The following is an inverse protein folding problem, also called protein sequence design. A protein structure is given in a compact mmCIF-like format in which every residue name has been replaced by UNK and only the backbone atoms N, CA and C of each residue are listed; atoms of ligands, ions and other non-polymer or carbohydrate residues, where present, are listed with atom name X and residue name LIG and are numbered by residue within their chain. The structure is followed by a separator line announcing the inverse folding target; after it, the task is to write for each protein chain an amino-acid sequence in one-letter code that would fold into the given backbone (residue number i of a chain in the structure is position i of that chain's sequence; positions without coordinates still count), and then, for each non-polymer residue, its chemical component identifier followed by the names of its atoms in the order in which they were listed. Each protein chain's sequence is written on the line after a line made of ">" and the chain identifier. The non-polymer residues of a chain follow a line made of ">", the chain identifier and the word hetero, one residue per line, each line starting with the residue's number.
data_IF_264933336630
#
_entry.id   IF_264933336630
#
_cell.length_a   1.000
_cell.length_b   1.000
_cell.length_c   1.000
_cell.angle_alpha   90.00
_cell.angle_beta   90.00
_cell.angle_gamma   90.00
#
_symmetry.space_group_name_H-M   'P 1'
#
loop_
_entity.id
_entity.type
_entity.pdbx_description
1 polymer ?
#
# COMPACT_ATOMS: atom_id res chain seq x y z
N UNK A 1 8.60 -65.98 -35.92
CA UNK A 1 9.53 -64.53 -35.32
C UNK A 1 8.95 -64.69 -34.23
N UNK A 2 9.83 -64.68 -33.37
CA UNK A 2 9.56 -63.86 -31.82
C UNK A 2 9.60 -62.89 -31.62
N UNK A 3 9.55 -62.02 -30.49
CA UNK A 3 9.46 -60.76 -30.00
C UNK A 3 8.40 -59.76 -29.99
N UNK A 4 7.58 -59.11 -29.25
CA UNK A 4 8.19 -58.95 -27.23
C UNK A 4 7.01 -57.97 -27.15
N UNK A 5 5.53 -58.90 -26.27
CA UNK A 5 5.15 -57.40 -25.00
C UNK A 5 5.56 -56.78 -24.37
N UNK A 6 5.91 -56.15 -24.36
CA UNK A 6 6.22 -55.43 -23.36
C UNK A 6 5.93 -55.00 -22.00
N UNK A 7 6.71 -55.88 -21.14
CA UNK A 7 5.76 -55.74 -19.43
C UNK A 7 6.16 -54.74 -18.91
N UNK A 8 5.47 -53.45 -19.27
CA UNK A 8 5.50 -52.27 -18.63
C UNK A 8 5.04 -51.59 -17.78
N UNK A 9 3.85 -52.54 -17.13
CA UNK A 9 3.13 -52.41 -16.14
C UNK A 9 3.39 -52.72 -14.76
N UNK A 10 3.94 -53.88 -14.78
CA UNK A 10 4.62 -54.49 -13.02
C UNK A 10 5.84 -53.66 -12.39
N UNK A 11 6.44 -53.28 -13.49
CA UNK A 11 7.47 -51.87 -13.41
C UNK A 11 7.25 -51.03 -12.21
N UNK A 12 6.46 -50.70 -12.83
CA UNK A 12 5.52 -49.04 -12.05
C UNK A 12 5.15 -49.37 -10.64
N UNK A 13 4.60 -50.34 -10.90
CA UNK A 13 3.61 -51.17 -9.25
C UNK A 13 4.66 -51.53 -8.64
N UNK A 14 5.81 -52.24 -8.82
CA UNK A 14 6.26 -52.36 -7.87
C UNK A 14 7.55 -51.11 -7.16
N UNK A 15 7.78 -50.05 -7.93
CA UNK A 15 8.50 -49.14 -7.97
C UNK A 15 7.55 -48.10 -7.01
N UNK A 16 6.48 -47.97 -7.08
CA UNK A 16 5.34 -46.91 -6.31
C UNK A 16 5.57 -48.12 -5.02
N UNK A 17 5.38 -49.65 -5.10
CA UNK A 17 5.31 -50.43 -3.56
C UNK A 17 6.47 -50.07 -3.30
N UNK A 18 7.83 -50.38 -3.14
CA UNK A 18 8.70 -49.85 -2.99
C UNK A 18 8.92 -48.51 -2.47
N UNK A 19 8.41 -47.51 -3.04
CA UNK A 19 8.42 -46.17 -2.74
C UNK A 19 8.10 -45.50 -1.18
N UNK A 20 6.33 -46.74 -1.56
CA UNK A 20 5.29 -46.40 0.03
C UNK A 20 5.58 -47.52 0.96
N UNK A 21 6.81 -48.63 0.51
CA UNK A 21 7.58 -49.21 1.80
C UNK A 21 8.15 -48.47 2.73
N UNK A 22 9.06 -47.63 1.69
CA UNK A 22 10.42 -46.40 2.34
C UNK A 22 9.72 -45.52 3.31
N UNK A 23 8.82 -44.99 2.50
CA UNK A 23 7.91 -43.68 3.41
C UNK A 23 6.96 -44.43 4.69
N UNK A 24 7.10 -45.36 4.90
CA UNK A 24 6.37 -46.00 5.93
C UNK A 24 7.35 -46.50 6.87
N UNK A 25 8.60 -46.68 6.72
CA UNK A 25 9.72 -47.30 7.46
C UNK A 25 10.23 -45.93 8.01
N UNK A 26 10.19 -44.92 7.17
CA UNK A 26 10.83 -43.52 7.64
C UNK A 26 10.26 -42.89 8.80
N UNK A 27 8.66 -43.16 9.31
CA UNK A 27 7.73 -42.24 9.35
C UNK A 27 7.84 -42.96 10.93
N UNK A 28 8.06 -44.69 11.22
CA UNK A 28 8.80 -45.09 12.46
C UNK A 28 10.08 -44.95 13.51
N UNK A 29 11.13 -44.02 12.56
CA UNK A 29 11.85 -44.15 13.39
C UNK A 29 12.52 -42.58 13.53
N UNK A 30 11.46 -41.73 13.70
CA UNK A 30 11.42 -40.17 13.94
C UNK A 30 10.36 -39.98 14.89
N UNK A 31 9.81 -40.78 15.35
CA UNK A 31 9.26 -40.63 16.63
C UNK A 31 9.97 -40.33 18.03
N UNK A 32 10.41 -39.56 18.31
CA UNK A 32 10.87 -38.59 19.52
C UNK A 32 10.68 -39.39 20.49
N UNK A 33 10.85 -40.07 21.37
CA UNK A 33 10.40 -40.38 22.69
C UNK A 33 9.36 -39.42 23.54
N UNK A 34 8.03 -40.03 23.56
CA UNK A 34 6.84 -38.87 24.14
C UNK A 34 7.20 -39.06 26.09
N UNK A 35 8.25 -38.15 26.04
CA UNK A 35 8.20 -37.91 27.59
C UNK A 35 7.39 -37.61 28.41
N UNK A 36 6.86 -38.44 29.49
CA UNK A 36 5.64 -38.16 30.04
C UNK A 36 6.01 -36.95 30.72
N UNK A 37 5.25 -35.89 30.27
CA UNK A 37 5.66 -34.80 31.72
C UNK A 37 4.42 -34.97 32.70
N UNK A 38 4.91 -35.08 34.13
CA UNK A 38 3.97 -35.18 34.99
C UNK A 38 3.32 -33.75 35.23
N UNK A 39 2.34 -33.51 35.32
CA UNK A 39 1.71 -32.35 34.89
C UNK A 39 1.75 -31.18 36.25
N UNK A 40 2.77 -30.20 37.38
CA UNK A 40 2.50 -29.63 38.08
C UNK A 40 1.31 -28.75 37.89
N UNK A 41 0.56 -28.82 39.10
CA UNK A 41 -0.63 -28.09 39.56
C UNK A 41 0.29 -26.24 39.12
N UNK A 42 -0.76 -25.58 38.99
CA UNK A 42 -0.46 -24.21 39.35
C UNK A 42 0.95 -23.44 39.21
N UNK A 43 0.71 -23.47 37.31
CA UNK A 43 2.04 -22.20 36.69
C UNK A 43 1.31 -21.49 35.77
N UNK A 44 0.83 -20.41 36.57
CA UNK A 44 0.98 -19.36 35.73
C UNK A 44 1.63 -18.77 34.48
N UNK A 45 1.32 -18.61 32.95
CA UNK A 45 2.15 -18.65 32.15
C UNK A 45 3.03 -17.09 32.34
N UNK A 46 4.38 -17.72 32.51
CA UNK A 46 5.38 -16.51 32.53
C UNK A 46 5.83 -16.17 31.15
N UNK A 47 4.35 -14.76 30.76
CA UNK A 47 4.76 -13.50 29.57
C UNK A 47 6.38 -13.49 29.76
N UNK A 48 7.27 -13.78 28.74
CA UNK A 48 8.33 -13.25 28.42
C UNK A 48 8.53 -11.87 28.69
N UNK A 49 8.49 -10.51 28.62
CA UNK A 49 8.72 -10.02 28.89
C UNK A 49 10.04 -9.57 28.10
N UNK A 50 10.55 -9.19 26.86
CA UNK A 50 11.72 -8.83 26.41
C UNK A 50 11.83 -7.15 26.32
N UNK A 51 12.80 -6.91 26.81
CA UNK A 51 13.02 -5.61 26.42
C UNK A 51 13.23 -4.67 25.16
N UNK A 52 12.42 -3.63 25.23
CA UNK A 52 12.35 -3.26 23.18
C UNK A 52 13.68 -2.93 23.39
N UNK A 53 13.79 -3.13 22.04
CA UNK A 53 15.33 -3.01 21.45
C UNK A 53 15.22 -1.19 20.73
N UNK A 54 15.94 -0.51 20.97
CA UNK A 54 16.16 0.58 19.93
C UNK A 54 17.31 0.98 19.09
N UNK A 55 17.07 1.58 17.79
CA UNK A 55 17.99 2.15 17.75
C UNK A 55 18.53 3.42 18.01
N UNK A 56 19.64 4.24 18.66
CA UNK A 56 20.10 5.34 18.72
C UNK A 56 21.67 5.46 17.59
N UNK A 57 21.19 6.94 17.14
CA UNK A 57 22.23 7.48 16.20
C UNK A 57 23.30 8.21 17.51
N UNK A 58 24.58 8.05 16.76
CA UNK A 58 25.70 9.17 17.48
C UNK A 58 25.59 10.61 16.95
N UNK A 59 25.84 11.42 17.79
CA UNK A 59 25.64 13.15 17.85
C UNK A 59 25.78 13.34 16.68
N UNK A 60 25.45 14.54 15.55
CA UNK A 60 25.33 14.99 14.41
C UNK A 60 25.11 13.64 13.07
N UNK A 61 24.59 12.47 13.42
CA UNK A 61 24.48 11.72 12.47
C UNK A 61 22.94 12.59 11.77
N UNK A 62 22.81 12.95 10.15
CA UNK A 62 21.59 12.89 9.95
C UNK A 62 21.21 11.95 8.38
N UNK A 63 20.29 12.27 8.33
CA UNK A 63 19.54 11.42 7.25
C UNK A 63 19.21 12.82 5.81
N UNK A 64 19.72 12.08 4.91
CA UNK A 64 19.47 13.67 4.04
C UNK A 64 18.54 12.78 2.94
N UNK A 65 17.82 13.34 2.16
CA UNK A 65 17.08 12.83 0.82
C UNK A 65 16.87 13.74 -0.11
N UNK A 66 17.16 14.20 -1.33
CA UNK A 66 17.92 14.76 -2.19
C UNK A 66 16.55 14.16 -3.56
N UNK A 67 15.41 15.43 -4.09
CA UNK A 67 14.82 15.13 -5.28
C UNK A 67 15.10 16.01 -6.45
N UNK A 68 15.63 16.03 -7.46
CA UNK A 68 16.25 16.85 -8.34
C UNK A 68 14.79 16.62 -9.10
N UNK A 69 14.55 17.06 -10.04
CA UNK A 69 13.40 17.26 -11.02
C UNK A 69 13.30 18.16 -11.93
N UNK A 70 13.70 17.60 -13.50
CA UNK A 70 13.80 18.72 -14.39
C UNK A 70 12.60 18.47 -15.51
N UNK A 71 12.11 19.53 -15.72
CA UNK A 71 10.98 19.18 -16.72
C UNK A 71 11.21 20.19 -17.92
N UNK A 72 10.76 19.78 -18.99
CA UNK A 72 10.86 20.65 -20.37
C UNK A 72 9.69 21.74 -20.25
N UNK A 73 9.74 23.12 -20.46
CA UNK A 73 8.55 23.95 -20.40
C UNK A 73 8.60 24.38 -22.01
N UNK A 74 7.40 23.98 -22.64
CA UNK A 74 6.93 24.13 -23.87
C UNK A 74 7.53 25.12 -24.69
N UNK A 75 7.89 24.55 -25.92
CA UNK A 75 8.89 25.89 -26.62
C UNK A 75 8.34 24.63 -28.31
N UNK A 76 8.20 26.10 -29.14
CA UNK A 76 8.30 25.59 -30.63
C UNK A 76 8.96 24.71 -31.43
N UNK A 77 8.62 23.48 -32.25
CA UNK A 77 9.32 22.67 -32.21
C UNK A 77 10.56 22.96 -32.93
N UNK A 78 10.53 24.09 -34.08
CA UNK A 78 11.96 24.90 -34.54
C UNK A 78 13.04 25.66 -33.61
N UNK A 79 12.62 25.83 -32.75
CA UNK A 79 13.21 26.85 -31.78
C UNK A 79 12.41 26.84 -30.12
N UNK A 80 13.29 25.89 -29.27
CA UNK A 80 13.54 26.61 -27.82
C UNK A 80 13.38 25.21 -27.36
N UNK A 81 14.32 25.76 -25.65
CA UNK A 81 15.18 24.58 -25.13
C UNK A 81 15.14 24.53 -23.80
N UNK A 82 13.90 25.59 -23.49
CA UNK A 82 13.85 25.67 -21.90
C UNK A 82 13.43 24.58 -20.88
N UNK A 83 14.77 24.24 -20.67
CA UNK A 83 14.08 23.43 -19.20
C UNK A 83 14.25 24.03 -17.93
N UNK A 84 13.25 23.48 -17.00
CA UNK A 84 13.17 24.28 -15.67
C UNK A 84 13.75 22.90 -14.91
N UNK A 85 14.73 23.25 -13.80
CA UNK A 85 15.13 22.36 -12.94
C UNK A 85 14.60 22.53 -11.38
N UNK A 86 14.42 21.78 -10.83
CA UNK A 86 13.94 22.02 -9.03
C UNK A 86 14.34 20.82 -8.26
N UNK A 87 15.25 21.52 -7.59
CA UNK A 87 15.70 20.30 -6.50
C UNK A 87 15.53 20.64 -5.26
N UNK A 88 14.92 19.81 -4.40
CA UNK A 88 14.60 19.41 -3.35
C UNK A 88 15.46 18.77 -2.14
N UNK A 89 15.79 19.43 -1.63
CA UNK A 89 16.51 19.02 -0.61
C UNK A 89 15.97 19.12 0.89
N UNK A 90 16.40 17.76 1.68
CA UNK A 90 15.72 17.70 2.83
C UNK A 90 16.48 16.74 3.61
N UNK A 91 17.10 17.78 5.17
CA UNK A 91 17.98 17.19 5.99
C UNK A 91 17.22 16.84 7.63
N UNK A 92 17.52 15.54 8.12
CA UNK A 92 16.40 15.30 8.75
C UNK A 92 17.40 14.29 10.40
N UNK A 93 17.57 15.21 11.13
CA UNK A 93 18.27 15.11 12.18
C UNK A 93 18.12 13.32 12.76
N UNK A 94 19.51 12.52 13.04
CA UNK A 94 18.73 11.13 13.29
C UNK A 94 19.07 11.17 15.08
N UNK A 95 17.62 10.29 15.40
CA UNK A 95 17.75 10.07 16.55
C UNK A 95 18.63 9.76 17.49
N UNK A 96 19.69 10.71 18.37
CA UNK A 96 20.59 10.02 19.19
C UNK A 96 19.99 9.22 20.52
N UNK A 97 20.77 9.04 21.60
CA UNK A 97 21.01 8.69 22.62
C UNK A 97 20.23 8.93 23.75
N UNK A 98 20.30 10.09 23.94
CA UNK A 98 19.41 11.49 24.77
C UNK A 98 17.73 11.39 24.16
N UNK A 99 17.15 12.10 22.79
CA UNK A 99 16.22 11.89 22.49
C UNK A 99 15.27 10.75 22.59
N UNK A 100 16.38 9.40 22.14
CA UNK A 100 15.86 8.11 22.44
C UNK A 100 15.13 7.69 24.01
N UNK A 101 16.22 8.39 24.58
CA UNK A 101 15.93 8.19 26.22
C UNK A 101 14.41 8.57 26.84
N UNK A 102 14.34 9.99 26.06
CA UNK A 102 13.27 11.05 26.60
C UNK A 102 12.01 10.44 25.85
N UNK A 103 12.04 9.54 24.56
CA UNK A 103 11.02 9.52 23.78
C UNK A 103 10.70 7.84 24.10
N UNK A 104 11.63 7.37 24.60
CA UNK A 104 11.39 5.61 24.67
C UNK A 104 10.38 5.73 25.80
N UNK A 105 9.94 6.52 26.60
CA UNK A 105 8.99 6.94 27.70
C UNK A 105 8.09 7.71 27.43
N UNK A 106 8.15 8.04 25.87
CA UNK A 106 7.35 9.58 25.37
C UNK A 106 6.73 9.18 24.30
N UNK A 107 6.89 7.79 23.63
CA UNK A 107 6.10 7.37 22.58
C UNK A 107 4.91 7.20 22.79
N UNK A 108 4.53 6.79 23.97
CA UNK A 108 3.80 5.94 25.09
C UNK A 108 3.36 7.92 26.12
N UNK A 109 3.81 8.85 25.94
CA UNK A 109 3.34 10.00 27.03
C UNK A 109 2.34 10.99 25.84
N UNK A 110 1.88 10.30 24.21
CA UNK A 110 1.44 11.19 23.46
C UNK A 110 0.09 9.92 23.38
N UNK A 111 0.28 9.08 23.41
CA UNK A 111 -0.84 7.77 23.87
C UNK A 111 -1.02 8.57 24.94
N UNK A 112 -2.24 9.29 25.21
CA UNK A 112 -2.90 9.18 26.39
C UNK A 112 -3.68 8.57 26.69
N UNK A 113 -3.44 7.92 27.85
CA UNK A 113 -3.61 6.45 28.36
C UNK A 113 -4.72 5.97 27.84
N UNK A 114 -5.56 6.51 27.58
CA UNK A 114 -6.62 6.46 26.17
C UNK A 114 -6.84 6.53 24.54
N UNK A 115 -5.94 6.58 24.23
CA UNK A 115 -5.77 6.91 23.37
C UNK A 115 -4.76 5.47 22.06
N UNK A 116 -5.51 4.94 21.31
CA UNK A 116 -4.92 3.82 20.38
C UNK A 116 -3.68 4.34 19.52
N UNK A 117 -2.85 3.22 18.86
CA UNK A 117 -2.04 3.36 18.57
C UNK A 117 -2.91 4.00 17.03
N UNK A 118 -3.86 3.20 16.55
CA UNK A 118 -4.61 3.75 15.36
C UNK A 118 -5.08 5.46 15.64
N UNK A 119 -5.66 5.55 16.26
CA UNK A 119 -5.99 7.44 16.44
C UNK A 119 -5.00 7.83 16.67
N UNK A 120 -3.56 7.84 16.84
CA UNK A 120 -2.57 8.49 16.82
C UNK A 120 -1.73 8.51 14.97
N UNK A 121 -2.18 7.29 14.69
CA UNK A 121 -1.93 6.73 13.20
C UNK A 121 -3.49 7.66 12.67
N UNK A 122 -4.05 7.91 12.66
CA UNK A 122 -5.31 8.90 12.32
C UNK A 122 -4.84 10.40 12.36
N UNK A 123 -4.56 11.11 13.29
CA UNK A 123 -4.26 12.22 13.59
C UNK A 123 -3.15 12.71 12.70
N UNK A 124 -2.00 11.79 12.75
CA UNK A 124 -0.69 12.51 11.91
C UNK A 124 -1.63 12.03 10.24
N UNK A 125 -2.19 11.37 10.21
CA UNK A 125 -3.05 11.52 8.64
C UNK A 125 -3.68 12.93 8.69
N UNK A 126 -4.59 13.33 9.58
CA UNK A 126 -5.24 14.63 9.08
C UNK A 126 -4.65 15.89 8.79
N UNK A 127 -3.42 16.03 10.01
CA UNK A 127 -2.79 16.85 9.57
C UNK A 127 -1.83 16.72 8.23
N UNK A 128 -1.66 15.66 7.49
CA UNK A 128 -1.12 15.83 6.37
C UNK A 128 -2.19 15.88 5.01
N UNK A 129 -3.09 15.25 5.56
CA UNK A 129 -4.33 15.48 4.31
C UNK A 129 -5.01 17.18 4.49
N UNK A 130 -4.88 17.59 5.81
CA UNK A 130 -5.02 19.05 5.39
C UNK A 130 -4.38 20.20 4.96
N UNK A 131 -2.98 19.62 5.05
CA UNK A 131 -1.92 20.19 3.81
C UNK A 131 -1.62 19.88 2.97
N UNK A 132 -2.24 18.49 2.77
CA UNK A 132 -2.47 18.69 1.04
C UNK A 132 -3.57 19.16 0.63
N UNK A 133 -4.60 19.30 1.24
CA UNK A 133 -5.96 19.96 0.78
C UNK A 133 -5.83 21.66 0.01
N UNK A 134 -4.92 22.17 1.40
CA UNK A 134 -4.41 23.29 1.29
C UNK A 134 -3.41 23.72 -0.08
N UNK A 135 -2.82 22.86 -0.31
CA UNK A 135 -1.78 22.76 -1.52
C UNK A 135 -2.42 22.78 -2.85
N UNK A 136 -3.72 21.76 -2.69
CA UNK A 136 -4.26 21.34 -4.16
C UNK A 136 -5.39 22.61 -4.41
N UNK A 137 -5.87 23.33 -3.35
CA UNK A 137 -6.58 24.76 -3.13
C UNK A 137 -6.06 25.53 -4.24
N UNK A 138 -4.73 25.58 -3.74
CA UNK A 138 -3.71 26.56 -4.18
C UNK A 138 -3.36 26.40 -5.50
N UNK A 139 -3.29 25.51 -5.91
CA UNK A 139 -3.69 25.00 -7.04
C UNK A 139 -4.58 25.13 -8.44
N UNK A 140 -6.03 25.58 -7.68
CA UNK A 140 -6.74 25.85 -8.31
C UNK A 140 -8.00 24.56 -7.75
N UNK A 141 -8.11 23.48 -7.37
CA UNK A 141 -8.70 22.54 -7.46
C UNK A 141 -9.63 22.37 -6.38
N UNK A 142 -10.64 21.36 -6.02
CA UNK A 142 -10.96 21.62 -4.75
C UNK A 142 -10.14 20.40 -3.55
N UNK A 143 -9.57 20.70 -2.99
CA UNK A 143 -8.69 20.04 -2.27
C UNK A 143 -9.22 18.87 -1.56
N UNK A 144 -10.24 19.21 -0.28
CA UNK A 144 -10.95 18.21 -0.41
C UNK A 144 -11.47 16.80 -0.66
N UNK A 145 -11.93 17.19 -2.26
CA UNK A 145 -12.36 15.80 -3.47
C UNK A 145 -11.23 15.29 -3.68
N UNK A 146 -10.26 16.12 -4.08
CA UNK A 146 -9.09 15.51 -4.59
C UNK A 146 -8.44 14.43 -3.39
N UNK A 147 -8.48 14.75 -1.85
CA UNK A 147 -7.77 13.71 -1.22
C UNK A 147 -9.05 12.71 -0.86
N UNK A 148 -10.61 12.91 -1.13
CA UNK A 148 -11.69 11.91 -1.18
C UNK A 148 -11.24 10.99 -2.33
N UNK A 149 -11.26 11.15 -3.60
CA UNK A 149 -10.73 10.58 -4.44
C UNK A 149 -9.14 9.72 -4.85
N UNK A 150 -8.33 9.94 -4.01
CA UNK A 150 -7.09 9.52 -3.62
C UNK A 150 -7.12 8.25 -2.96
N UNK A 151 -8.30 8.41 -1.84
CA UNK A 151 -8.31 7.89 -0.80
C UNK A 151 -8.70 6.40 -1.18
N UNK A 152 -10.22 6.57 -2.35
CA UNK A 152 -10.57 6.20 -2.96
C UNK A 152 -9.82 5.07 -3.56
N UNK A 153 -8.97 6.15 -4.38
CA UNK A 153 -8.11 5.30 -5.59
C UNK A 153 -7.10 4.21 -5.10
N UNK A 154 -6.68 4.81 -4.10
CA UNK A 154 -5.60 4.24 -3.47
C UNK A 154 -6.28 2.57 -1.97
N UNK A 155 -7.53 2.98 -1.51
CA UNK A 155 -7.71 1.40 -1.62
C UNK A 155 -8.05 0.45 -2.05
N UNK A 156 -8.57 0.91 -3.90
CA UNK A 156 -8.61 -0.63 -4.56
C UNK A 156 -7.07 -0.44 -4.63
N UNK A 157 -6.41 0.40 -4.90
CA UNK A 157 -4.66 -0.15 -5.58
C UNK A 157 -4.33 -1.46 -4.16
N UNK A 158 -4.40 -0.78 -3.30
CA UNK A 158 -3.95 -1.56 -1.95
C UNK A 158 -4.42 -3.04 -2.14
N UNK A 159 -5.86 -3.06 -2.56
CA UNK A 159 -6.62 -4.16 -2.40
C UNK A 159 -5.63 -5.34 -3.66
N UNK A 160 -5.70 -4.59 -4.44
CA UNK A 160 -5.43 -5.62 -6.11
C UNK A 160 -3.68 -5.97 -5.79
N UNK A 161 -3.07 -5.11 -5.17
CA UNK A 161 -1.41 -4.74 -4.95
C UNK A 161 -1.28 -5.62 -3.74
N UNK A 162 -1.96 -5.67 -2.72
CA UNK A 162 -1.46 -5.89 -1.69
C UNK A 162 -0.88 -7.63 -1.57
N UNK A 163 -1.28 -8.28 -2.50
CA UNK A 163 -0.11 -9.78 -2.74
C UNK A 163 1.29 -9.73 -3.08
N UNK A 164 1.56 -8.35 -3.66
CA UNK A 164 2.50 -8.17 -4.18
C UNK A 164 3.48 -7.04 -3.44
N UNK A 165 4.59 -7.33 -3.28
CA UNK A 165 5.88 -6.36 -2.74
C UNK A 165 5.95 -5.04 -4.26
N UNK A 166 5.32 -3.99 -4.20
CA UNK A 166 5.40 -3.10 -4.86
C UNK A 166 6.80 -1.95 -5.06
N UNK A 167 7.21 -1.20 -5.85
CA UNK A 167 8.30 -0.59 -5.50
C UNK A 167 8.34 0.61 -4.96
N UNK A 168 9.23 1.44 -4.31
CA UNK A 168 9.36 2.29 -3.44
C UNK A 168 8.25 3.32 -3.24
N UNK A 169 7.72 3.67 -4.03
CA UNK A 169 6.60 4.76 -3.89
C UNK A 169 5.86 3.88 -4.15
N UNK A 170 5.13 2.87 -4.29
CA UNK A 170 3.78 2.28 -4.05
C UNK A 170 3.54 2.07 -2.32
N UNK A 171 4.96 1.34 -1.96
CA UNK A 171 4.53 1.26 -0.59
C UNK A 171 4.81 2.87 0.61
N UNK A 172 5.19 3.78 -0.14
CA UNK A 172 4.85 5.46 0.31
C UNK A 172 3.43 5.41 -0.06
N UNK A 173 3.51 5.16 -0.92
CA UNK A 173 1.60 5.66 -1.49
C UNK A 173 0.60 4.93 -0.27
N UNK A 174 1.20 3.33 -0.47
CA UNK A 174 0.39 2.59 0.91
C UNK A 174 0.94 2.79 2.08
N UNK A 175 1.96 3.51 2.56
CA UNK A 175 2.28 4.07 4.25
C UNK A 175 1.36 5.00 4.32
N UNK A 176 1.38 6.20 3.03
CA UNK A 176 0.86 7.25 3.53
C UNK A 176 -0.85 6.76 3.42
N UNK A 177 -1.29 6.47 2.30
CA UNK A 177 -3.26 5.98 2.07
C UNK A 177 -4.06 5.18 2.39
N UNK A 178 -2.88 4.55 3.60
CA UNK A 178 -3.46 3.24 3.99
C UNK A 178 -4.15 3.68 5.46
N UNK A 179 -5.84 3.26 5.66
CA UNK A 179 -6.26 3.67 7.31
C UNK A 179 -5.88 2.02 8.71
N UNK A 180 -6.15 2.35 9.30
CA UNK A 180 -6.02 1.65 10.07
C UNK A 180 -6.87 0.88 10.22
N UNK A 181 -7.03 -1.10 10.96
CA UNK A 181 -8.68 -1.71 10.84
C UNK A 181 -9.41 -1.22 12.17
N UNK A 182 -8.57 -0.74 13.22
CA UNK A 182 -9.79 -0.59 14.32
C UNK A 182 -10.83 0.55 13.75
N UNK A 183 -11.80 0.43 14.10
CA UNK A 183 -12.93 1.49 13.65
C UNK A 183 -12.73 3.30 14.46
N UNK A 184 -13.01 4.11 13.49
CA UNK A 184 -12.99 5.56 13.91
C UNK A 184 -13.76 5.61 15.24
N UNK A 185 -13.84 6.41 16.25
CA UNK A 185 -14.20 6.27 17.40
C UNK A 185 -15.45 7.71 17.67
N UNK A 186 -16.23 7.78 18.24
CA UNK A 186 -17.17 9.06 18.20
C UNK A 186 -16.31 10.35 18.98
N UNK A 187 -15.25 10.20 19.59
CA UNK A 187 -14.78 11.27 19.97
C UNK A 187 -13.64 12.09 18.46
N UNK A 188 -13.38 11.40 17.67
CA UNK A 188 -12.58 11.75 16.47
C UNK A 188 -13.69 12.91 15.62
N UNK A 189 -12.68 13.72 14.96
CA UNK A 189 -13.23 15.05 13.88
C UNK A 189 -14.25 14.17 13.11
N UNK A 190 -14.97 14.58 12.53
CA UNK A 190 -16.20 14.40 10.96
C UNK A 190 -15.66 14.36 10.02
N UNK A 191 -14.50 14.53 9.68
CA UNK A 191 -13.40 14.68 8.39
C UNK A 191 -13.29 13.08 8.41
N UNK A 192 -12.84 12.94 10.00
CA UNK A 192 -11.91 11.48 9.88
C UNK A 192 -13.08 10.59 9.74
N UNK A 193 -14.39 10.52 10.05
CA UNK A 193 -15.26 9.75 9.58
C UNK A 193 -15.76 9.89 8.45
N UNK A 194 -15.91 10.86 7.51
CA UNK A 194 -15.85 11.07 6.23
C UNK A 194 -14.99 10.02 5.19
N UNK A 195 -13.43 10.76 5.70
CA UNK A 195 -12.73 9.81 4.89
C UNK A 195 -12.66 8.27 5.38
N UNK A 196 -12.38 7.73 6.33
CA UNK A 196 -13.05 6.35 6.76
C UNK A 196 -13.87 5.75 6.36
N UNK A 197 -15.01 6.16 6.02
CA UNK A 197 -16.40 5.38 5.25
C UNK A 197 -15.94 5.89 4.03
N UNK A 198 -15.31 6.92 2.95
CA UNK A 198 -15.09 6.20 1.81
C UNK A 198 -14.04 5.23 1.39
N UNK A 199 -12.93 5.42 2.16
CA UNK A 199 -11.88 4.38 2.17
C UNK A 199 -12.20 2.78 2.11
N UNK A 200 -13.08 2.71 3.24
CA UNK A 200 -13.74 1.39 3.55
C UNK A 200 -14.96 1.09 2.09
N UNK A 201 -15.58 2.02 1.87
CA UNK A 201 -16.43 1.47 1.29
C UNK A 201 -15.84 1.26 -0.38
N UNK A 202 -14.51 1.90 -0.86
CA UNK A 202 -14.11 1.30 -1.83
C UNK A 202 -13.56 0.43 -1.91
N UNK A 203 -13.19 -0.23 -0.93
CA UNK A 203 -12.42 -1.30 -0.46
C UNK A 203 -13.40 -2.66 -0.81
N UNK A 204 -14.82 -2.17 -0.36
CA UNK A 204 -15.47 -3.45 -0.40
C UNK A 204 -16.48 -3.57 -1.14
N UNK A 205 -17.12 -2.44 -2.32
CA UNK A 205 -17.40 -2.00 -3.52
C UNK A 205 -16.44 -2.33 -4.71
N UNK A 206 -17.09 -2.58 -5.90
CA UNK A 206 -16.51 -2.03 -6.99
C UNK A 206 -16.82 -0.91 -7.25
N UNK A 207 -16.68 0.56 -7.10
CA UNK A 207 -17.09 1.58 -7.42
C UNK A 207 -16.42 2.32 -8.24
N UNK A 208 -16.67 3.69 -9.25
CA UNK A 208 -15.75 3.99 -10.15
C UNK A 208 -15.18 5.89 -9.38
N UNK A 209 -14.29 5.99 -8.74
CA UNK A 209 -13.48 6.79 -8.16
C UNK A 209 -13.35 7.89 -8.65
N UNK A 210 -13.46 8.44 -10.04
CA UNK A 210 -13.37 9.30 -10.75
C UNK A 210 -15.09 9.44 -11.04
N UNK A 211 -15.75 9.04 -11.11
CA UNK A 211 -17.20 9.36 -11.36
C UNK A 211 -17.63 9.91 -9.69
N UNK A 212 -17.69 9.08 -8.87
CA UNK A 212 -17.75 9.24 -7.47
C UNK A 212 -17.17 10.90 -6.67
N UNK A 213 -16.14 11.32 -7.40
CA UNK A 213 -15.46 11.97 -7.44
C UNK A 213 -15.17 13.59 -8.51
N UNK A 214 -15.98 13.28 -9.19
CA UNK A 214 -15.71 14.02 -10.22
C UNK A 214 -15.32 15.48 -10.38
N UNK A 215 -15.49 16.06 -9.10
CA UNK A 215 -15.13 17.68 -8.83
C UNK A 215 -13.54 17.81 -8.87
N UNK A 216 -12.53 16.50 -8.69
CA UNK A 216 -11.41 16.25 -8.90
C UNK A 216 -10.87 15.73 -10.31
N UNK A 217 -10.30 16.88 -11.21
CA UNK A 217 -10.09 16.56 -12.25
C UNK A 217 -8.73 15.22 -12.71
N UNK A 218 -7.67 15.09 -11.64
CA UNK A 218 -6.74 14.53 -11.81
C UNK A 218 -6.63 13.47 -10.72
N UNK A 219 -5.65 11.83 -10.92
CA UNK A 219 -5.49 11.47 -10.06
C UNK A 219 -4.15 11.62 -9.56
N UNK A 220 -4.24 11.92 -7.91
CA UNK A 220 -2.81 12.35 -7.45
C UNK A 220 -2.16 10.95 -7.64
N UNK A 221 -2.74 10.00 -7.59
CA UNK A 221 -1.71 8.81 -7.38
C UNK A 221 -1.50 8.33 -8.72
N UNK A 222 -2.03 8.55 -10.44
CA UNK A 222 -1.20 8.39 -10.91
C UNK A 222 -0.41 9.44 -11.65
N UNK A 223 -0.53 10.46 -10.91
CA UNK A 223 0.82 11.70 -10.74
C UNK A 223 2.16 11.20 -10.06
N UNK A 224 2.05 10.49 -9.16
CA UNK A 224 3.10 9.90 -8.73
C UNK A 224 3.49 8.74 -8.92
N UNK A 225 2.67 7.79 -9.91
CA UNK A 225 3.46 6.91 -10.51
C UNK A 225 3.78 7.03 -11.90
N UNK A 226 3.95 8.85 -11.93
CA UNK A 226 3.87 9.29 -13.74
C UNK A 226 3.37 8.77 -14.98
N UNK A 227 2.40 8.47 -14.42
CA UNK A 227 1.12 8.16 -15.56
C UNK A 227 0.62 9.24 -16.30
N UNK A 228 1.00 10.24 -16.21
CA UNK A 228 0.44 11.72 -16.87
C UNK A 228 0.34 11.82 -18.12
N UNK A 229 1.40 11.02 -18.97
CA UNK A 229 0.84 10.80 -20.52
C UNK A 229 0.24 9.82 -20.78
N UNK A 230 -1.31 9.82 -20.82
CA UNK A 230 -1.78 9.42 -21.55
C UNK A 230 -3.12 10.24 -22.67
N UNK A 231 -2.72 10.18 -23.67
CA UNK A 231 -3.02 11.53 -24.46
C UNK A 231 -4.90 11.42 -23.97
N UNK A 232 -6.13 12.03 -24.29
CA UNK A 232 -7.32 12.26 -24.02
C UNK A 232 -7.52 11.18 -24.98
N UNK A 233 -8.26 10.05 -23.80
CA UNK A 233 -8.37 8.59 -25.06
C UNK A 233 -9.67 9.26 -25.81
N UNK A 234 -9.05 9.11 -27.36
CA UNK A 234 -9.64 9.55 -28.61
C UNK A 234 -11.04 8.86 -28.42
N UNK A 235 -12.33 9.30 -28.36
CA UNK A 235 -13.41 8.99 -28.16
C UNK A 235 -13.12 8.64 -29.89
N UNK A 236 -13.64 7.18 -29.96
CA UNK A 236 -13.58 6.18 -30.87
C UNK A 236 -14.87 7.04 -31.53
N UNK A 237 -14.87 7.44 -33.06
CA UNK A 237 -15.59 7.93 -34.06
C UNK A 237 -16.48 6.81 -34.81
N UNK A 238 -17.42 5.66 -33.47
CA UNK A 238 -18.14 5.13 -34.17
C UNK A 238 -19.46 5.51 -33.56
N UNK A 239 -19.94 6.48 -33.20
CA UNK A 239 -21.62 6.97 -32.78
C UNK A 239 -22.04 8.18 -33.38
N UNK A 240 -21.71 8.38 -34.35
CA UNK A 240 -21.99 9.72 -35.49
C UNK A 240 -22.26 9.03 -36.76
N UNK A 241 -22.51 7.90 -37.18
CA UNK A 241 -23.25 7.13 -38.25
C UNK A 241 -24.54 6.90 -38.95
N UNK A 242 -25.42 7.70 -37.67
CA UNK A 242 -26.80 7.32 -37.91
C UNK A 242 -27.21 8.15 -38.11
N UNK A 243 -27.55 9.55 -38.28
CA UNK A 243 -27.92 11.17 -38.73
C UNK A 243 -27.70 11.76 -39.25
N UNK A 244 -27.67 11.51 -40.58
CA UNK A 244 -27.68 12.13 -41.84
C UNK A 244 -27.99 11.67 -43.39
N UNK A 245 -28.60 10.21 -43.35
CA UNK A 245 -29.11 9.69 -44.37
C UNK A 245 -30.80 9.57 -44.54
N UNK A 246 -31.03 10.94 -44.82
CA UNK A 246 -32.39 11.23 -45.64
C UNK A 246 -32.61 12.25 -46.47
N UNK A 247 -33.18 12.08 -47.50
CA UNK A 247 -33.46 12.70 -48.49
C UNK A 247 -32.92 14.05 -49.34
N UNK A 248 -32.15 13.52 -50.19
CA UNK A 248 -32.85 14.01 -51.38
C UNK A 248 -33.75 13.88 -52.13
N UNK A 249 -34.41 15.18 -52.95
CA UNK A 249 -35.65 15.16 -53.81
C UNK A 249 -35.47 16.76 -54.44
N UNK A 250 -35.42 17.01 -55.99
CA UNK A 250 -35.62 17.90 -56.79
C UNK A 250 -35.13 19.22 -55.93
#
# INVERSE_FOLDING_TARGET
>A
MCHRRSSSGNKELYTVLLLLLCISGTLATLSLPLSKREMPEGGAERVISRKRRYVAFPEGSSLAASICMTVGVIGNPNTEWLSWAENWGVAYDLPNYAWVKEHTRGFKKDMDANKTKAMAMRRSRRDLFGKLETIIENMGFAGHECIARALCESSKYLNVESQKRGNMLAEIVKTVFSFPTDPVYEDEPDIMHHYDRIYRRARREVLDCRVEHAQCHFSLLEMVFGKYSITPAKESPHLLSSLHKGRGFM
#
